data_IF_098768199438
#
_entry.id   IF_098768199438
#
_cell.length_a   1.000
_cell.length_b   1.000
_cell.length_c   1.000
_cell.angle_alpha   90.00
_cell.angle_beta   90.00
_cell.angle_gamma   90.00
#
_symmetry.space_group_name_H-M   'P 1'
#
loop_
_entity.id
_entity.type
_entity.pdbx_description
1 polymer ?
#
# COMPACT_ATOMS: atom_id res chain seq x y z
N UNK A 1 -7.79 8.76 10.23
CA UNK A 1 -6.50 7.87 9.69
C UNK A 1 -6.07 6.76 9.39
N UNK A 2 -5.56 6.62 10.54
CA UNK A 2 -5.37 4.56 11.35
C UNK A 2 -6.17 3.87 11.10
N UNK A 3 -7.24 4.26 11.30
CA UNK A 3 -8.35 3.50 10.66
C UNK A 3 -9.13 3.21 9.21
N UNK A 4 -9.18 4.35 8.71
CA UNK A 4 -8.92 4.26 7.61
C UNK A 4 -7.68 3.73 6.70
N UNK A 5 -6.55 3.47 7.26
CA UNK A 5 -5.59 2.72 6.60
C UNK A 5 -5.63 1.33 7.08
N UNK A 6 -6.55 0.90 8.28
CA UNK A 6 -6.41 -0.68 8.64
C UNK A 6 -7.69 -0.98 7.55
N UNK A 7 -8.86 -0.42 7.22
CA UNK A 7 -9.80 -0.87 6.27
C UNK A 7 -9.19 -0.94 5.07
N UNK A 8 -8.69 0.42 4.51
CA UNK A 8 -7.65 0.08 3.36
C UNK A 8 -7.08 -1.48 3.16
N UNK A 9 -6.06 -1.74 4.45
CA UNK A 9 -5.68 -2.86 4.48
C UNK A 9 -6.07 -4.13 4.17
N UNK A 10 -7.25 -4.34 4.82
CA UNK A 10 -8.68 -5.41 4.79
C UNK A 10 -9.23 -5.64 2.92
N UNK A 11 -9.05 -3.86 2.60
CA UNK A 11 -9.43 -4.27 0.97
C UNK A 11 -8.38 -4.69 0.16
N UNK A 12 -6.88 -4.58 0.31
CA UNK A 12 -5.86 -4.44 -0.43
C UNK A 12 -5.70 -6.15 -0.49
N UNK A 13 -5.60 -6.18 1.14
CA UNK A 13 -5.36 -7.95 0.65
C UNK A 13 -6.42 -9.04 -0.04
N UNK A 14 -7.97 -8.40 0.13
CA UNK A 14 -8.86 -9.41 -0.48
C UNK A 14 -9.10 -8.72 -1.72
N UNK A 15 -8.62 -7.81 -2.81
CA UNK A 15 -8.48 -7.74 -3.98
C UNK A 15 -6.86 -8.24 -4.37
N UNK A 16 -6.02 -8.48 -3.41
CA UNK A 16 -4.61 -9.59 -4.00
C UNK A 16 -5.25 -10.59 -4.25
N UNK A 17 -5.90 -11.13 -2.62
CA UNK A 17 -6.21 -12.70 -2.97
C UNK A 17 -6.96 -13.10 -4.34
N UNK A 18 -8.25 -12.05 -4.54
CA UNK A 18 -8.74 -12.45 -5.96
C UNK A 18 -8.27 -12.35 -7.33
N UNK A 19 -7.47 -11.44 -7.34
CA UNK A 19 -6.39 -11.56 -8.76
C UNK A 19 -5.49 -12.72 -8.71
N UNK A 20 -4.57 -13.08 -7.54
CA UNK A 20 -4.29 -14.39 -7.32
C UNK A 20 -5.34 -15.73 -8.02
N UNK A 21 -6.45 -15.56 -7.25
CA UNK A 21 -7.31 -16.65 -7.61
C UNK A 21 -7.79 -16.58 -8.96
N UNK A 22 -8.11 -15.30 -10.01
CA UNK A 22 -7.71 -15.33 -11.25
C UNK A 22 -6.85 -16.25 -11.92
N UNK A 23 -5.80 -15.94 -11.45
CA UNK A 23 -4.58 -16.60 -12.14
C UNK A 23 -4.46 -18.04 -11.88
N UNK A 24 -4.67 -18.57 -11.52
CA UNK A 24 -4.90 -19.66 -10.37
C UNK A 24 -6.05 -20.26 -11.67
N UNK A 25 -6.95 -19.77 -11.92
CA UNK A 25 -8.76 -20.02 -12.44
C UNK A 25 -8.07 -20.01 -14.47
N UNK A 26 -7.09 -19.32 -14.46
CA UNK A 26 -6.61 -19.03 -16.02
C UNK A 26 -5.66 -20.27 -16.21
N UNK A 27 -4.79 -20.28 -15.29
CA UNK A 27 -4.09 -21.70 -15.55
C UNK A 27 -4.64 -22.58 -15.91
N UNK A 28 -6.04 -23.10 -15.00
CA UNK A 28 -7.03 -24.33 -15.12
C UNK A 28 -7.91 -24.28 -16.19
N UNK A 29 -8.44 -23.33 -17.11
CA UNK A 29 -8.84 -22.64 -18.28
C UNK A 29 -8.35 -23.63 -19.32
N UNK A 30 -7.08 -23.42 -19.20
CA UNK A 30 -6.08 -24.14 -20.81
C UNK A 30 -6.39 -25.52 -20.70
N UNK A 31 -6.96 -26.16 -19.68
CA UNK A 31 -6.81 -27.60 -19.85
C UNK A 31 -8.24 -27.60 -20.38
N UNK A 32 -9.75 -26.82 -20.25
CA UNK A 32 -10.75 -26.65 -21.53
C UNK A 32 -10.53 -27.02 -22.84
N UNK A 33 -11.50 -27.86 -23.92
CA UNK A 33 -11.09 -27.79 -25.15
C UNK A 33 -11.09 -26.36 -25.57
N UNK A 34 -10.12 -26.00 -26.46
CA UNK A 34 -10.68 -24.48 -27.31
C UNK A 34 -10.32 -23.56 -26.31
N UNK A 35 -9.28 -23.66 -24.94
CA UNK A 35 -9.13 -22.44 -24.56
C UNK A 35 -7.66 -22.87 -24.01
N UNK A 36 -6.84 -23.49 -24.66
CA UNK A 36 -5.29 -23.83 -24.86
C UNK A 36 -4.59 -22.46 -24.81
N UNK A 37 -3.31 -22.58 -23.91
CA UNK A 37 -2.70 -21.57 -24.41
C UNK A 37 -2.26 -21.25 -25.75
N UNK A 38 -2.08 -19.25 -25.77
CA UNK A 38 -1.99 -18.56 -26.55
C UNK A 38 -3.47 -18.57 -27.54
N UNK A 39 -4.23 -19.30 -27.22
CA UNK A 39 -5.71 -19.02 -27.96
C UNK A 39 -6.36 -17.54 -27.51
N UNK A 40 -7.45 -17.20 -28.45
CA UNK A 40 -8.34 -15.79 -28.33
C UNK A 40 -8.64 -15.57 -26.68
N UNK A 41 -9.32 -16.58 -26.28
CA UNK A 41 -9.86 -16.81 -24.63
C UNK A 41 -8.46 -17.10 -23.61
N UNK A 42 -7.48 -17.79 -23.99
CA UNK A 42 -6.79 -17.61 -22.80
C UNK A 42 -5.64 -16.06 -22.78
N UNK A 43 -5.92 -15.58 -24.36
CA UNK A 43 -5.17 -14.24 -24.30
C UNK A 43 -6.26 -13.51 -23.43
N UNK A 44 -7.18 -13.14 -24.05
CA UNK A 44 -7.97 -12.13 -22.86
C UNK A 44 -8.39 -12.06 -21.88
N UNK A 45 -8.28 -13.43 -21.41
CA UNK A 45 -8.47 -13.85 -19.54
C UNK A 45 -6.81 -13.45 -18.87
N UNK A 46 -5.70 -13.66 -19.64
CA UNK A 46 -4.68 -13.21 -19.04
C UNK A 46 -4.01 -12.16 -19.07
N UNK A 47 -4.49 -11.06 -20.04
CA UNK A 47 -4.28 -10.02 -20.46
C UNK A 47 -5.55 -8.84 -19.71
N UNK A 48 -7.01 -9.03 -19.45
CA UNK A 48 -7.70 -8.53 -18.32
C UNK A 48 -7.14 -9.03 -17.19
N UNK A 49 -6.44 -9.95 -16.37
CA UNK A 49 -6.05 -10.02 -15.46
C UNK A 49 -4.37 -9.70 -15.04
N UNK A 50 -3.65 -9.31 -16.26
CA UNK A 50 -2.87 -8.42 -15.79
C UNK A 50 -2.85 -7.19 -16.25
N UNK A 51 -4.04 -6.65 -16.75
CA UNK A 51 -4.41 -5.52 -16.41
C UNK A 51 -4.74 -5.10 -15.23
N UNK A 52 -5.38 -5.89 -14.47
CA UNK A 52 -6.15 -5.95 -13.20
C UNK A 52 -4.77 -5.90 -11.83
N UNK A 53 -4.00 -6.38 -12.04
CA UNK A 53 -2.51 -6.44 -11.62
C UNK A 53 -2.19 -5.18 -11.75
N UNK A 54 -1.86 -4.15 -12.66
CA UNK A 54 -1.40 -3.27 -13.21
C UNK A 54 -2.36 -2.20 -12.20
N UNK A 55 -3.00 -1.93 -12.81
CA UNK A 55 -3.98 -0.99 -12.01
C UNK A 55 -4.08 -1.49 -10.30
N UNK A 56 -3.85 -1.94 -9.57
CA UNK A 56 -3.77 -2.73 -8.22
C UNK A 56 -2.79 -1.84 -7.90
N UNK A 57 -1.62 -2.60 -8.63
CA UNK A 57 -0.21 -1.51 -7.91
C UNK A 57 -0.12 0.11 -8.14
N UNK A 58 -0.50 0.48 -9.56
CA UNK A 58 -0.78 1.92 -9.63
C UNK A 58 -1.57 2.53 -8.02
N UNK A 59 -2.47 1.82 -8.05
CA UNK A 59 -3.05 2.32 -7.06
C UNK A 59 -2.89 2.11 -5.43
N UNK A 60 -2.13 1.27 -5.28
CA UNK A 60 -0.91 1.17 -4.21
C UNK A 60 -0.07 2.11 -3.73
N UNK A 61 0.73 2.27 -5.14
CA UNK A 61 1.49 3.40 -4.94
C UNK A 61 0.53 4.23 -5.31
N UNK A 62 -0.07 5.03 -5.56
CA UNK A 62 -0.71 6.39 -5.15
C UNK A 62 -1.21 6.45 -3.79
N UNK A 63 -2.03 5.57 -3.09
CA UNK A 63 -2.05 5.48 -1.88
C UNK A 63 -0.93 5.48 -0.99
N UNK A 64 0.48 4.89 -1.08
CA UNK A 64 1.32 5.43 -0.45
C UNK A 64 1.76 6.45 -0.69
N UNK A 65 1.95 7.26 -1.56
CA UNK A 65 2.61 8.91 -1.90
C UNK A 65 1.62 9.86 -1.17
N UNK A 66 -0.18 9.13 -1.08
CA UNK A 66 -0.58 9.84 -0.61
C UNK A 66 -0.23 9.76 0.61
N UNK A 67 -0.23 9.36 1.34
CA UNK A 67 -0.03 8.93 2.87
C UNK A 67 1.09 9.73 3.33
N UNK A 68 2.41 9.44 2.75
CA UNK A 68 3.88 9.78 2.91
C UNK A 68 3.64 11.61 2.42
N UNK A 69 2.76 12.24 1.15
CA UNK A 69 2.27 13.91 1.37
C UNK A 69 1.84 14.35 2.72
N UNK A 70 0.72 13.56 3.14
CA UNK A 70 0.11 13.46 4.58
C UNK A 70 1.06 13.84 5.74
N UNK A 71 1.53 12.73 5.88
CA UNK A 71 2.46 12.88 7.11
C UNK A 71 3.81 13.74 7.05
N UNK A 72 4.31 14.34 5.38
CA UNK A 72 4.62 15.57 5.76
C UNK A 72 4.45 16.67 5.78
N UNK A 73 3.15 16.81 5.49
CA UNK A 73 2.39 18.35 5.51
C UNK A 73 2.30 18.29 6.96
N UNK A 74 1.89 17.46 7.76
CA UNK A 74 1.61 17.22 9.42
C UNK A 74 2.66 17.60 10.00
N UNK A 75 3.76 16.67 9.55
CA UNK A 75 5.26 17.62 10.17
C UNK A 75 5.57 18.87 10.05
N UNK A 76 5.42 19.47 8.45
CA UNK A 76 5.76 20.71 8.47
C UNK A 76 4.82 21.85 9.69
N UNK A 77 3.54 21.55 9.59
CA UNK A 77 2.26 21.78 10.71
C UNK A 77 2.92 22.38 11.99
N UNK A 78 3.67 21.14 12.35
CA UNK A 78 4.10 20.71 13.52
C UNK A 78 5.36 22.03 13.72
N UNK A 79 6.20 21.77 12.85
CA UNK A 79 7.19 22.57 13.13
C UNK A 79 7.12 23.96 13.05
N UNK A 80 6.41 24.55 12.27
CA UNK A 80 6.31 25.85 11.96
C UNK A 80 5.68 26.52 13.65
N UNK A 81 4.42 25.62 13.98
CA UNK A 81 3.67 26.03 15.05
C UNK A 81 4.49 25.67 16.64
N UNK A 82 5.95 25.01 16.75
CA UNK A 82 6.88 25.25 17.47
C UNK A 82 8.20 25.93 17.42
N UNK A 83 8.79 26.55 16.13
CA UNK A 83 9.26 27.38 15.77
C UNK A 83 8.58 28.80 16.33
N UNK A 84 7.19 29.13 15.95
CA UNK A 84 6.67 30.45 16.49
C UNK A 84 6.30 30.53 17.59
N UNK A 85 6.07 29.46 18.46
CA UNK A 85 5.94 28.99 19.96
C UNK A 85 6.87 29.48 21.16
N UNK A 86 8.63 28.89 20.47
CA UNK A 86 9.34 28.51 21.61
C UNK A 86 10.52 28.57 21.13
N UNK A 87 11.38 29.75 21.19
CA UNK A 87 12.66 30.48 20.96
C UNK A 87 13.37 29.56 21.61
N UNK A 88 13.65 28.49 22.61
CA UNK A 88 14.51 27.78 23.22
C UNK A 88 15.37 26.49 23.48
N UNK A 89 13.87 25.73 22.70
CA UNK A 89 13.98 24.03 23.04
C UNK A 89 13.55 23.29 22.23
N UNK A 90 13.46 23.74 20.26
CA UNK A 90 13.01 23.36 19.28
C UNK A 90 13.49 22.12 18.80
N UNK A 91 15.09 22.06 18.42
CA UNK A 91 15.36 21.04 18.12
C UNK A 91 15.30 19.38 19.01
N UNK A 92 15.00 19.42 20.60
CA UNK A 92 15.03 18.83 20.93
C UNK A 92 13.52 17.92 20.99
N UNK A 93 12.76 18.32 20.91
CA UNK A 93 11.01 17.99 20.88
C UNK A 93 11.22 17.54 19.23
N UNK A 94 11.10 18.25 18.44
CA UNK A 94 11.09 17.89 16.96
C UNK A 94 11.77 16.45 16.54
N UNK A 95 13.44 16.56 16.84
CA UNK A 95 14.26 15.14 17.00
C UNK A 95 13.25 14.13 17.91
N UNK A 96 13.12 13.75 18.74
CA UNK A 96 12.38 13.30 19.47
C UNK A 96 11.11 13.02 19.01
N UNK A 97 10.09 13.60 18.67
CA UNK A 97 9.53 13.07 17.58
C UNK A 97 9.41 12.74 16.85
N UNK A 98 10.71 13.32 15.47
CA UNK A 98 10.60 12.53 14.71
C UNK A 98 11.11 10.93 14.87
N UNK A 99 12.16 10.76 16.24
CA UNK A 99 12.67 9.19 16.11
C UNK A 99 11.28 8.44 16.60
N UNK A 100 10.65 9.14 17.60
CA UNK A 100 9.40 8.22 18.01
C UNK A 100 8.77 7.79 16.63
N UNK A 101 8.19 8.96 16.19
CA UNK A 101 7.41 8.44 14.29
C UNK A 101 8.37 7.22 13.62
N UNK A 102 9.64 7.61 13.55
CA UNK A 102 10.56 6.15 13.08
C UNK A 102 10.11 5.21 13.37
N UNK A 103 10.23 4.93 15.01
CA UNK A 103 10.20 3.66 15.59
C UNK A 103 8.93 3.07 15.58
N UNK A 104 7.88 4.42 15.53
CA UNK A 104 6.75 3.02 15.27
C UNK A 104 6.34 2.74 14.11
N UNK A 105 6.84 3.46 13.02
CA UNK A 105 6.73 3.04 11.70
C UNK A 105 7.69 1.65 11.56
N UNK A 106 8.89 1.92 12.35
CA UNK A 106 9.66 0.61 12.15
C UNK A 106 8.76 -0.47 13.09
N UNK A 107 8.28 -0.29 14.20
CA UNK A 107 7.83 -1.43 14.54
C UNK A 107 6.47 -1.96 13.76
N UNK A 108 5.82 -0.95 13.53
CA UNK A 108 4.70 -1.64 12.64
C UNK A 108 4.88 -2.14 11.09
N UNK A 109 6.13 -2.13 10.71
CA UNK A 109 6.42 -3.06 9.43
C UNK A 109 7.17 -4.71 10.31
N UNK A 110 7.75 -4.39 11.07
CA UNK A 110 8.38 -5.64 11.86
C UNK A 110 7.03 -6.28 12.27
N UNK A 111 5.87 -5.83 12.69
CA UNK A 111 4.52 -6.64 13.12
C UNK A 111 4.11 -7.17 11.93
N UNK A 112 4.04 -6.54 10.43
CA UNK A 112 3.18 -6.77 9.14
C UNK A 112 4.17 -8.07 8.76
N UNK A 113 5.70 -7.81 8.71
CA UNK A 113 6.55 -9.20 8.67
C UNK A 113 6.19 -10.52 9.19
N UNK A 114 5.46 -10.51 10.56
CA UNK A 114 5.92 -11.40 11.19
C UNK A 114 3.83 -12.07 11.06
N UNK A 115 2.88 -11.08 10.44
CA UNK A 115 1.55 -11.59 10.25
C UNK A 115 2.21 -12.48 8.55
N UNK A 116 1.94 -12.22 7.90
CA UNK A 116 2.93 -12.97 6.65
C UNK A 116 3.41 -13.78 6.59
#
# INVERSE_FOLDING_TARGET
MEKDVDELGKIDTFIKSKIEELDKENLANRQTPGCGKGTGVDRSRTTTTLSLKKKFKDNMSEFQALRESIHQEHREVVKRRVYIGSTFNLNIVLDTLAEIQERHDAVREVEKKLLD
#
